data_IF_983936477069
#
_entry.id   IF_983936477069
#
_cell.length_a   1.000
_cell.length_b   1.000
_cell.length_c   1.000
_cell.angle_alpha   90.00
_cell.angle_beta   90.00
_cell.angle_gamma   90.00
#
_symmetry.space_group_name_H-M   'P 1'
#
loop_
_entity.id
_entity.type
_entity.pdbx_description
1 polymer ?
#
# COMPACT_ATOMS: atom_id res chain seq x y z
N UNK A 1 -6.06 16.54 1.86
CA UNK A 1 -5.17 15.74 1.81
C UNK A 1 -4.20 14.78 2.97
N UNK A 2 -3.47 13.82 2.61
CA UNK A 2 -2.73 13.24 3.88
C UNK A 2 -1.60 14.25 4.19
N UNK A 3 -1.03 15.30 3.85
CA UNK A 3 -0.13 16.48 3.61
C UNK A 3 -1.18 17.05 4.98
N UNK A 4 -2.26 17.39 4.90
CA UNK A 4 -3.05 18.43 6.05
C UNK A 4 -3.71 17.50 6.97
N UNK A 5 -3.21 16.31 7.18
CA UNK A 5 -2.98 15.72 8.62
C UNK A 5 -2.05 15.56 9.20
N UNK A 6 -0.74 15.70 8.40
CA UNK A 6 0.79 16.08 9.03
C UNK A 6 1.32 15.07 8.68
N UNK A 7 0.85 13.59 7.84
CA UNK A 7 1.05 13.12 7.45
C UNK A 7 2.39 12.97 6.17
N UNK A 8 3.49 12.84 6.54
CA UNK A 8 5.01 12.85 5.72
C UNK A 8 4.59 11.49 5.15
N UNK A 9 4.59 11.82 3.60
CA UNK A 9 4.27 11.17 2.32
C UNK A 9 6.11 11.11 1.72
N UNK A 10 6.98 10.14 2.17
CA UNK A 10 8.03 9.96 1.50
C UNK A 10 8.35 9.57 -0.15
N UNK A 11 7.42 8.90 -0.55
CA UNK A 11 7.31 8.38 -2.26
C UNK A 11 6.02 7.87 -2.52
N UNK A 12 5.81 8.24 -3.36
CA UNK A 12 4.31 8.18 -4.43
C UNK A 12 5.22 7.15 -5.28
N UNK A 13 4.80 6.14 -5.85
CA UNK A 13 4.66 5.55 -7.13
C UNK A 13 4.39 4.44 -7.79
N UNK A 14 4.00 4.80 -9.27
CA UNK A 14 3.12 4.47 -10.04
C UNK A 14 3.33 2.33 -10.66
N UNK A 15 4.79 1.96 -10.39
CA UNK A 15 5.33 1.31 -10.66
C UNK A 15 6.30 0.28 -9.38
N UNK A 16 6.60 -1.19 -9.42
CA UNK A 16 7.20 -2.00 -8.08
C UNK A 16 8.27 -1.90 -7.93
N UNK A 17 8.74 -0.54 -7.75
CA UNK A 17 10.02 0.07 -7.39
C UNK A 17 9.99 0.60 -6.09
N UNK A 18 9.02 -0.14 -5.40
CA UNK A 18 9.23 0.03 -3.76
C UNK A 18 10.35 0.17 -3.15
N UNK A 19 10.50 1.01 -2.46
CA UNK A 19 11.64 1.22 -1.21
C UNK A 19 11.35 0.33 -0.28
N UNK A 20 12.11 -1.01 -0.26
CA UNK A 20 11.79 -2.45 1.02
C UNK A 20 12.48 -1.62 2.23
N UNK A 21 13.13 -0.59 2.13
CA UNK A 21 13.89 -0.33 3.76
C UNK A 21 12.70 0.38 4.23
N UNK A 22 11.44 1.07 3.58
CA UNK A 22 10.60 1.50 4.67
C UNK A 22 9.83 0.89 5.82
N UNK A 23 9.24 1.28 6.40
CA UNK A 23 8.59 0.20 7.72
C UNK A 23 7.07 0.10 6.78
N UNK A 24 6.62 1.53 6.66
CA UNK A 24 5.51 1.15 6.57
C UNK A 24 5.20 1.42 4.81
N UNK A 25 3.61 0.76 3.89
CA UNK A 25 3.63 1.22 2.49
C UNK A 25 2.20 1.30 2.28
N UNK A 26 1.35 1.80 1.61
CA UNK A 26 0.17 1.76 1.33
C UNK A 26 -0.18 1.44 -0.10
N UNK A 27 -0.22 0.14 -0.46
CA UNK A 27 -0.44 -0.72 -1.98
C UNK A 27 -1.61 -0.20 -2.25
N UNK A 28 -1.98 0.18 -3.56
CA UNK A 28 -3.15 -0.10 -4.31
C UNK A 28 -2.90 -1.72 -5.08
N UNK A 29 -3.31 -2.64 -4.87
CA UNK A 29 -3.44 -3.86 -5.66
C UNK A 29 -4.91 -3.99 -6.70
N UNK A 30 -4.65 -4.99 -7.46
CA UNK A 30 -5.93 -4.78 -8.85
C UNK A 30 -5.05 -4.13 -9.95
N UNK A 31 -5.61 -4.58 -11.38
CA UNK A 31 -5.09 -4.43 -12.32
C UNK A 31 -4.92 -2.82 -13.14
N UNK A 32 -3.81 -2.72 -13.36
CA UNK A 32 -3.74 -1.53 -14.02
C UNK A 32 -4.92 -1.15 -15.23
N UNK A 33 -5.75 -1.86 -15.64
CA UNK A 33 -7.00 -1.46 -16.75
C UNK A 33 -8.08 -1.04 -16.31
N UNK A 34 -8.11 -0.97 -14.74
CA UNK A 34 -8.81 -0.69 -14.02
C UNK A 34 -8.28 0.38 -12.82
N UNK A 35 -7.38 1.26 -13.40
CA UNK A 35 -6.78 2.23 -12.13
C UNK A 35 -6.58 1.57 -10.52
N UNK A 36 -6.42 0.69 -10.59
CA UNK A 36 -6.35 0.34 -9.25
C UNK A 36 -7.57 0.09 -7.98
N UNK A 37 -7.98 -0.86 -7.94
CA UNK A 37 -9.64 -1.19 -7.37
C UNK A 37 -9.32 -0.93 -5.78
N UNK A 38 -8.48 -1.32 -4.70
CA UNK A 38 -8.36 -1.71 -3.38
C UNK A 38 -6.94 -1.07 -3.11
N UNK A 39 -7.23 -0.68 -1.93
CA UNK A 39 -6.09 -0.01 -1.54
C UNK A 39 -5.93 -0.96 0.39
N UNK A 40 -4.17 -1.37 0.26
CA UNK A 40 -4.28 -2.04 1.68
C UNK A 40 -2.98 -1.21 2.07
N UNK A 41 -2.74 -1.41 3.72
CA UNK A 41 -1.55 -0.75 4.10
C UNK A 41 -0.84 -2.18 4.16
N UNK A 42 0.30 -1.99 4.18
CA UNK A 42 1.87 -2.91 5.09
C UNK A 42 2.36 -2.47 5.77
N UNK A 43 2.78 -3.62 6.59
CA UNK A 43 4.33 -3.39 7.97
C UNK A 43 4.98 -4.03 7.27
N UNK A 44 6.36 -3.71 6.38
CA UNK A 44 7.31 -4.51 6.01
C UNK A 44 8.10 -5.17 7.56
N UNK A 45 8.07 -3.85 8.52
CA UNK A 45 8.95 -4.34 9.69
C UNK A 45 7.99 -5.48 10.26
N UNK A 46 6.83 -6.02 10.38
CA UNK A 46 6.32 -6.28 11.18
C UNK A 46 5.59 -8.09 10.23
N UNK A 47 6.11 -7.87 9.44
CA UNK A 47 5.66 -8.81 7.89
C UNK A 47 3.88 -8.96 7.78
N UNK A 48 3.40 -7.86 8.10
CA UNK A 48 1.67 -8.11 7.80
C UNK A 48 1.42 -7.03 7.15
N UNK A 49 -0.02 -7.43 6.78
CA UNK A 49 -0.92 -6.36 6.39
C UNK A 49 -2.19 -6.15 6.70
N UNK A 50 -2.87 -4.76 6.74
CA UNK A 50 -4.19 -4.57 6.94
C UNK A 50 -4.84 -4.62 5.59
N UNK A 51 -6.07 -5.23 5.61
CA UNK A 51 -6.99 -5.08 4.49
C UNK A 51 -8.84 -4.54 5.04
N UNK A 52 -8.84 -3.19 4.64
CA UNK A 52 -9.95 -2.69 5.40
C UNK A 52 -11.11 -3.35 5.27
N UNK A 53 -10.81 -4.62 4.25
CA UNK A 53 -12.54 -4.98 4.31
C UNK A 53 -12.18 -6.73 4.68
N UNK A 54 -11.10 -6.90 5.06
CA UNK A 54 -10.73 -8.35 5.77
C UNK A 54 -11.00 -9.47 5.23
N UNK A 55 -10.19 -9.03 3.90
CA UNK A 55 -10.08 -10.30 2.97
C UNK A 55 -9.42 -10.71 2.83
N UNK A 56 -9.80 -12.87 2.92
CA UNK A 56 -8.51 -13.68 3.26
C UNK A 56 -7.43 -13.02 1.55
N UNK A 57 -5.89 -13.30 2.19
CA UNK A 57 -4.65 -13.04 1.94
C UNK A 57 -5.15 -13.96 0.33
N UNK A 58 -4.28 -12.91 -0.80
CA UNK A 58 -4.70 -13.26 -1.64
C UNK A 58 -3.45 -13.82 -2.12
N UNK A 59 -3.85 -15.60 -2.57
CA UNK A 59 -2.61 -16.50 -2.77
C UNK A 59 -2.77 -15.95 -4.35
N UNK A 60 -1.69 -15.57 -5.06
CA UNK A 60 -1.42 -15.14 -6.27
C UNK A 60 0.26 -15.99 -6.13
#
# INVERSE_FOLDING_TARGET
>A
MANELGVQVDQIDFKQNMNRHLDYAILNIFTLQIGGSHWIAISNKDKIYFDPLGLPRLQI
#
